data_IF_674286719174
#
_entry.id   IF_674286719174
#
_cell.length_a   1.000
_cell.length_b   1.000
_cell.length_c   1.000
_cell.angle_alpha   90.00
_cell.angle_beta   90.00
_cell.angle_gamma   90.00
#
_symmetry.space_group_name_H-M   'P 1'
#
loop_
_entity.id
_entity.type
_entity.pdbx_description
1 polymer ?
#
# COMPACT_ATOMS: atom_id res chain seq x y z
N UNK A 1 40.41 63.88 -13.83
CA UNK A 1 40.46 64.69 -12.83
C UNK A 1 39.25 64.89 -12.71
N UNK A 2 37.97 65.01 -11.76
CA UNK A 2 38.26 64.73 -10.21
C UNK A 2 36.96 63.84 -9.71
N UNK A 3 37.53 63.01 -8.76
CA UNK A 3 36.77 62.55 -8.09
C UNK A 3 35.83 61.73 -7.04
N UNK A 4 36.12 60.51 -6.55
CA UNK A 4 34.37 59.94 -5.58
C UNK A 4 34.03 61.10 -4.84
N UNK A 5 33.04 60.49 -4.34
CA UNK A 5 32.40 60.30 -2.51
C UNK A 5 30.90 60.48 -2.71
N UNK A 6 30.87 59.40 -2.20
CA UNK A 6 29.49 58.58 -1.43
C UNK A 6 28.22 59.72 -1.37
N UNK A 7 27.33 59.10 -1.25
CA UNK A 7 26.09 59.27 -0.57
C UNK A 7 25.31 58.10 -0.48
N UNK A 8 25.04 56.90 0.61
CA UNK A 8 24.95 55.56 0.87
C UNK A 8 22.86 56.26 0.87
N UNK A 9 21.94 55.40 0.34
CA UNK A 9 20.27 55.52 0.52
C UNK A 9 20.18 53.57 0.66
N UNK A 10 19.93 53.03 1.76
CA UNK A 10 19.58 51.99 2.02
C UNK A 10 18.21 51.81 1.99
N UNK A 11 17.15 51.30 1.32
CA UNK A 11 15.73 51.46 1.31
C UNK A 11 15.37 50.15 0.20
N UNK A 12 15.49 48.82 1.39
CA UNK A 12 14.33 48.08 1.35
C UNK A 12 13.72 46.77 -0.06
N UNK A 13 14.24 45.99 0.25
CA UNK A 13 13.14 44.93 -0.08
C UNK A 13 12.72 44.72 -1.79
N UNK A 14 12.76 43.64 -2.53
CA UNK A 14 12.01 42.12 -2.20
C UNK A 14 12.68 41.07 -2.89
N UNK A 15 13.19 40.55 -1.91
CA UNK A 15 13.71 38.52 -2.70
C UNK A 15 12.70 37.66 -2.44
N UNK A 16 11.66 37.55 -3.51
CA UNK A 16 10.60 36.98 -4.06
C UNK A 16 11.83 36.04 -3.88
N UNK A 17 11.84 34.84 -3.30
CA UNK A 17 12.31 33.29 -2.89
C UNK A 17 11.22 32.67 -3.82
N UNK A 18 10.46 32.28 -4.90
CA UNK A 18 9.16 31.58 -4.85
C UNK A 18 9.64 30.30 -4.84
N UNK A 19 9.32 29.49 -3.71
CA UNK A 19 9.61 28.02 -3.56
C UNK A 19 7.73 27.67 -4.14
N UNK A 20 8.00 27.09 -5.52
CA UNK A 20 7.02 26.27 -5.85
C UNK A 20 6.69 24.62 -5.53
N UNK A 21 6.75 25.15 -3.97
CA UNK A 21 6.43 23.75 -2.94
C UNK A 21 5.00 23.06 -3.61
N UNK A 22 4.84 22.15 -4.67
CA UNK A 22 4.16 21.47 -4.97
C UNK A 22 4.24 20.70 -3.48
N UNK A 23 3.31 20.53 -2.63
CA UNK A 23 2.59 19.86 -1.69
C UNK A 23 1.95 18.28 -1.57
N UNK A 24 2.85 17.43 -2.33
CA UNK A 24 2.61 15.94 -1.98
C UNK A 24 1.61 15.63 -0.68
N UNK A 25 0.25 15.94 -0.54
CA UNK A 25 0.03 15.53 -0.18
C UNK A 25 0.12 14.05 0.65
N UNK A 26 1.29 13.53 1.78
CA UNK A 26 1.31 12.57 2.60
C UNK A 26 0.06 12.33 3.28
N UNK A 27 -1.14 11.03 2.21
CA UNK A 27 -2.13 10.71 2.97
C UNK A 27 -1.25 9.97 4.37
N UNK A 28 -2.04 10.56 5.62
CA UNK A 28 -1.83 10.23 7.14
C UNK A 28 -2.15 8.62 6.89
N UNK A 29 -0.91 7.89 7.77
CA UNK A 29 -1.87 6.39 8.38
C UNK A 29 -3.06 6.63 8.62
N UNK A 30 -3.62 7.38 9.41
CA UNK A 30 -4.76 7.50 10.19
C UNK A 30 -6.12 7.12 8.92
N UNK A 31 -6.13 6.86 7.52
CA UNK A 31 -6.83 6.34 7.10
C UNK A 31 -7.09 4.93 6.26
N UNK A 32 -6.05 4.01 7.13
CA UNK A 32 -5.80 2.81 6.90
C UNK A 32 -6.90 2.00 7.65
N UNK A 33 -8.27 2.10 7.30
CA UNK A 33 -9.05 1.36 7.83
C UNK A 33 -9.49 0.51 6.66
N UNK A 34 -9.40 -0.81 7.01
CA UNK A 34 -10.32 -1.87 6.54
C UNK A 34 -11.30 -1.44 6.03
N UNK A 35 -12.28 -2.03 4.96
CA UNK A 35 -13.26 -1.73 4.24
C UNK A 35 -13.88 -3.19 4.37
N UNK A 36 -15.15 -2.78 4.75
CA UNK A 36 -16.12 -4.07 4.83
C UNK A 36 -16.41 -4.77 3.59
N UNK A 37 -16.08 -6.37 3.77
CA UNK A 37 -16.02 -7.18 3.04
C UNK A 37 -17.61 -7.54 2.60
N UNK A 38 -18.08 -8.14 1.60
CA UNK A 38 -19.39 -8.86 1.15
C UNK A 38 -20.12 -7.43 0.39
N UNK A 39 -19.73 -6.30 -0.13
CA UNK A 39 -20.38 -4.98 -0.20
C UNK A 39 -19.98 -5.14 -1.81
N UNK A 40 -20.47 -4.51 -2.57
CA UNK A 40 -20.59 -3.87 -4.09
C UNK A 40 -19.28 -3.61 -4.63
N UNK A 41 -18.38 -3.41 -3.35
CA UNK A 41 -17.05 -2.77 -3.47
C UNK A 41 -16.32 -3.83 -3.43
N UNK A 42 -16.02 -4.72 -2.16
CA UNK A 42 -15.54 -5.54 -2.05
C UNK A 42 -16.42 -7.05 -1.43
N UNK A 43 -16.59 -7.55 -2.47
CA UNK A 43 -17.21 -8.68 -3.46
C UNK A 43 -16.06 -9.73 -2.60
N UNK A 44 -16.78 -10.39 -1.62
CA UNK A 44 -16.68 -11.88 -0.93
C UNK A 44 -16.31 -12.56 -2.31
N UNK A 45 -15.34 -13.67 -1.92
CA UNK A 45 -15.12 -14.77 -2.69
C UNK A 45 -15.42 -15.95 -1.67
N UNK A 46 -16.62 -16.67 -2.74
CA UNK A 46 -17.24 -18.21 -2.02
C UNK A 46 -17.46 -18.77 -2.93
N UNK A 47 -16.58 -19.92 -2.96
CA UNK A 47 -15.71 -20.18 -1.51
C UNK A 47 -14.40 -19.61 -1.66
N UNK A 48 -13.76 -18.98 -0.57
CA UNK A 48 -12.16 -18.75 -0.83
C UNK A 48 -11.39 -18.93 -1.67
N UNK A 49 -10.56 -18.30 -2.27
CA UNK A 49 -9.98 -19.14 -3.48
C UNK A 49 -8.15 -19.79 -2.78
N UNK A 50 -7.71 -20.19 -3.19
CA UNK A 50 -6.59 -20.76 -3.38
C UNK A 50 -5.33 -20.27 -4.39
N UNK A 51 -4.79 -18.98 -3.51
CA UNK A 51 -3.44 -18.58 -4.02
C UNK A 51 -2.32 -19.02 -4.08
N UNK A 52 -1.89 -18.72 -5.02
CA UNK A 52 0.20 -18.99 -4.84
C UNK A 52 1.02 -17.33 -5.44
N UNK A 53 1.62 -16.93 -4.38
CA UNK A 53 2.96 -15.76 -4.61
C UNK A 53 3.54 -15.72 -6.04
N UNK A 54 3.39 -14.92 -6.88
CA UNK A 54 4.26 -14.67 -8.06
C UNK A 54 5.06 -13.74 -8.50
N UNK A 55 5.89 -13.63 -9.36
CA UNK A 55 7.12 -12.78 -9.54
C UNK A 55 8.02 -13.69 -8.66
N UNK A 56 9.22 -12.10 -8.79
CA UNK A 56 10.97 -12.56 -8.01
C UNK A 56 10.67 -11.88 -6.70
N UNK A 57 10.03 -10.75 -6.35
CA UNK A 57 10.05 -10.41 -5.54
C UNK A 57 9.61 -10.35 -3.59
N UNK A 58 9.20 -10.17 -3.05
CA UNK A 58 8.33 -10.21 -1.59
C UNK A 58 7.78 -9.39 -1.93
N UNK A 59 6.36 -9.87 -1.13
CA UNK A 59 4.77 -9.09 -1.32
C UNK A 59 5.00 -8.31 -0.23
N UNK A 60 4.01 -7.25 0.08
CA UNK A 60 4.32 -6.86 1.60
C UNK A 60 2.88 -6.95 1.96
N UNK A 61 2.30 -7.33 2.62
CA UNK A 61 1.00 -7.16 3.06
C UNK A 61 0.92 -5.41 3.83
N UNK A 62 -0.33 -5.28 3.58
CA UNK A 62 -1.33 -3.37 3.67
C UNK A 62 -2.47 -3.96 4.76
N UNK A 63 -2.56 -3.08 5.53
CA UNK A 63 -4.08 -3.22 6.38
C UNK A 63 -4.84 -2.76 5.80
N UNK A 64 -4.87 -1.83 4.68
CA UNK A 64 -6.24 -1.81 4.03
C UNK A 64 -5.84 -1.70 2.50
N UNK A 65 -6.59 -1.57 1.63
CA UNK A 65 -6.17 -1.85 -0.16
C UNK A 65 -6.03 -0.73 -0.31
N UNK A 66 -5.05 0.15 0.25
CA UNK A 66 -4.05 1.53 -0.14
C UNK A 66 -2.69 1.31 0.40
N UNK A 67 -1.80 1.77 -0.80
CA UNK A 67 -0.29 2.05 -0.42
C UNK A 67 0.53 2.41 0.24
N UNK A 68 -0.15 3.28 1.01
CA UNK A 68 0.03 4.02 2.51
C UNK A 68 -0.29 3.16 3.49
N UNK A 69 -0.86 2.24 3.50
CA UNK A 69 -1.28 1.07 4.33
C UNK A 69 -0.10 0.19 4.77
N UNK A 70 0.69 0.51 4.67
CA UNK A 70 1.59 -1.12 4.74
C UNK A 70 1.83 -1.53 6.12
N UNK A 71 1.99 -2.83 6.73
CA UNK A 71 2.04 -3.32 7.88
C UNK A 71 3.47 -3.57 7.21
N UNK A 72 4.07 -3.26 9.06
CA UNK A 72 5.84 -3.09 9.17
C UNK A 72 6.38 -4.83 9.50
N UNK A 73 7.01 -5.05 8.65
CA UNK A 73 7.66 -6.42 8.95
C UNK A 73 6.59 -7.72 8.10
N UNK A 74 5.69 -6.98 7.78
CA UNK A 74 4.95 -8.12 7.23
C UNK A 74 4.70 -8.42 5.96
N UNK A 75 5.31 -9.34 4.99
CA UNK A 75 5.16 -9.96 3.84
C UNK A 75 5.49 -11.54 3.50
N UNK A 76 5.21 -12.02 2.36
CA UNK A 76 5.23 -13.06 1.73
C UNK A 76 6.02 -12.95 0.70
N UNK A 77 6.92 -14.77 0.61
CA UNK A 77 7.78 -14.33 -0.77
C UNK A 77 7.21 -15.42 -2.16
N UNK A 78 7.64 -15.05 -3.32
CA UNK A 78 7.21 -15.85 -4.23
C UNK A 78 7.16 -17.51 -3.60
N UNK A 79 6.17 -18.45 -4.54
CA UNK A 79 5.37 -19.80 -3.93
C UNK A 79 4.67 -19.97 -3.09
N UNK A 80 4.61 -18.85 -1.83
CA UNK A 80 3.73 -18.84 -0.55
C UNK A 80 2.54 -18.89 -1.41
N UNK A 81 1.68 -19.99 -0.66
CA UNK A 81 0.19 -20.25 -0.13
C UNK A 81 -0.31 -19.45 0.64
N UNK A 82 -1.73 -18.40 -0.10
CA UNK A 82 -2.67 -17.60 0.58
C UNK A 82 -3.95 -18.53 0.12
N UNK A 83 -5.04 -17.65 0.84
CA UNK A 83 -5.98 -18.26 1.28
C UNK A 83 -6.91 -17.07 0.78
N UNK A 84 -7.27 -15.94 -0.13
CA UNK A 84 -8.27 -14.83 -0.27
C UNK A 84 -9.82 -15.26 -0.61
N UNK A 85 -10.47 -14.20 0.47
CA UNK A 85 -11.15 -14.20 0.88
C UNK A 85 -12.34 -13.15 0.00
N UNK A 86 -11.80 -12.33 -0.24
CA UNK A 86 -12.35 -10.62 -0.96
C UNK A 86 -11.69 -9.73 -1.52
N UNK A 87 -12.06 -9.51 -3.13
CA UNK A 87 -11.47 -8.45 -3.75
C UNK A 87 -12.10 -7.52 -4.13
N UNK A 88 -11.00 -6.33 -4.29
CA UNK A 88 -11.73 -5.05 -4.64
C UNK A 88 -11.87 -4.78 -6.39
N UNK A 89 -12.39 -4.22 -7.11
CA UNK A 89 -12.23 -3.65 -8.46
C UNK A 89 -11.07 -3.08 -8.94
N UNK A 90 -10.32 -2.26 -7.80
CA UNK A 90 -9.21 -2.02 -8.31
C UNK A 90 -7.59 -2.27 -7.84
N UNK A 91 -8.19 -3.79 -7.78
CA UNK A 91 -6.89 -5.11 -7.54
C UNK A 91 -6.03 -5.22 -6.27
N UNK A 92 -6.78 -5.24 -5.05
CA UNK A 92 -6.24 -6.11 -4.28
C UNK A 92 -7.53 -7.29 -4.07
N UNK A 93 -6.52 -7.38 -3.26
CA UNK A 93 -7.10 -9.68 -2.58
C UNK A 93 -6.57 -8.99 -0.95
N UNK A 94 -8.20 -9.52 -0.55
CA UNK A 94 -7.80 -9.53 0.88
C UNK A 94 -7.67 -11.38 1.06
N UNK A 95 -6.15 -11.85 1.76
CA UNK A 95 -5.76 -12.89 1.81
C UNK A 95 -5.15 -13.25 3.65
N UNK A 96 -5.30 -14.29 3.45
CA UNK A 96 -4.33 -14.81 4.66
C UNK A 96 -3.24 -15.87 4.58
N UNK A 97 -2.18 -15.69 5.15
CA UNK A 97 -1.26 -16.90 4.86
C UNK A 97 -1.25 -17.24 6.27
N UNK A 98 -0.80 -18.34 5.95
CA UNK A 98 -0.98 -19.82 7.17
C UNK A 98 0.66 -20.12 7.16
N UNK A 99 1.45 -19.60 8.14
CA UNK A 99 2.73 -20.37 8.51
C UNK A 99 2.99 -21.61 8.73
N UNK A 100 3.39 -22.70 7.49
CA UNK A 100 3.45 -24.15 7.52
C UNK A 100 4.01 -24.88 8.81
N UNK A 101 5.38 -24.14 8.88
CA UNK A 101 6.05 -24.33 9.91
C UNK A 101 5.88 -24.37 11.76
N UNK A 102 5.15 -22.90 11.89
CA UNK A 102 4.82 -22.20 13.50
C UNK A 102 3.26 -22.61 13.43
N UNK A 103 2.59 -22.86 12.50
CA UNK A 103 1.15 -22.59 12.60
C UNK A 103 0.37 -21.37 12.91
N UNK A 104 1.00 -20.08 12.65
CA UNK A 104 0.60 -18.95 12.79
C UNK A 104 0.44 -18.64 11.70
N UNK A 105 -0.83 -17.45 11.72
CA UNK A 105 -1.53 -17.23 10.72
C UNK A 105 -1.47 -15.53 10.54
N UNK A 106 -1.59 -14.58 9.15
CA UNK A 106 -1.68 -13.54 9.12
C UNK A 106 -2.59 -12.77 8.11
N UNK A 107 -3.37 -12.10 8.66
CA UNK A 107 -4.40 -11.34 7.32
C UNK A 107 -3.88 -10.23 6.94
N UNK A 108 -4.11 -9.65 5.75
CA UNK A 108 -4.15 -8.46 5.01
C UNK A 108 -4.51 -8.51 3.74
N UNK A 109 -4.24 -7.03 3.14
CA UNK A 109 -4.34 -6.75 1.71
C UNK A 109 -2.67 -6.61 0.50
N UNK A 110 -3.20 -7.53 -0.38
CA UNK A 110 -2.03 -7.64 -1.80
C UNK A 110 -2.89 -7.30 -2.53
N UNK A 111 -1.75 -6.65 -3.41
CA UNK A 111 -1.86 -6.57 -5.09
C UNK A 111 -2.58 -7.91 -5.34
N UNK A 112 -3.38 -7.91 -6.15
CA UNK A 112 -4.16 -9.18 -6.97
C UNK A 112 -3.22 -9.62 -8.11
N UNK A 113 -2.80 -8.64 -8.34
CA UNK A 113 -2.04 -9.20 -9.75
C UNK A 113 -0.33 -9.78 -9.50
N UNK A 114 -0.14 -9.49 -7.95
CA UNK A 114 0.75 -10.62 -7.57
C UNK A 114 0.33 -12.17 -7.08
N UNK A 115 -0.84 -12.49 -7.04
CA UNK A 115 -1.15 -13.78 -7.04
C UNK A 115 -1.65 -14.14 -8.62
N UNK A 116 -1.76 -15.79 -8.17
CA UNK A 116 -1.63 -16.81 -9.17
C UNK A 116 -3.32 -17.68 -8.36
N UNK A 117 -4.41 -17.49 -8.87
CA UNK A 117 -5.43 -19.09 -8.40
C UNK A 117 -5.44 -19.76 -8.47
N UNK A 118 -5.14 -21.23 -7.30
CA UNK A 118 -4.83 -22.58 -7.99
C UNK A 118 -6.04 -22.91 -7.75
N UNK A 119 -7.15 -22.95 -7.24
CA UNK A 119 -8.59 -23.12 -6.66
C UNK A 119 -9.39 -22.72 -5.91
N UNK A 120 -9.88 -23.68 -5.22
CA UNK A 120 -10.54 -23.17 -4.42
C UNK A 120 -10.61 -23.77 -3.20
N UNK A 121 -10.51 -23.20 -1.59
CA UNK A 121 -10.42 -24.03 -0.49
C UNK A 121 -12.19 -23.83 0.19
N UNK A 122 -11.77 -25.39 -0.01
CA UNK A 122 -12.87 -26.23 0.76
C UNK A 122 -12.99 -27.09 1.88
N UNK A 123 -14.01 -27.45 2.99
CA UNK A 123 -13.83 -28.22 3.99
C UNK A 123 -13.15 -29.57 3.45
N UNK A 124 -12.02 -30.18 3.90
CA UNK A 124 -12.16 -30.75 4.06
C UNK A 124 -12.90 -32.48 4.42
N UNK A 125 -13.11 -33.21 3.82
CA UNK A 125 -14.14 -33.98 3.82
C UNK A 125 -13.54 -35.65 4.68
#
# INVERSE_FOLDING_TARGET
MLDRTVLAIIICSTVILGALGASVHAQTPSSCKEPHAGTSRVPMLSPPLASVVTGTRRVKFYSAPNLHCPISGVFVVPNDRLIAYAQTRDGWSSVMYLNPKTGNDVSGWVRSARLKTTGTVGPKQ
#
